data_IF_203061894781
#
_entry.id   IF_203061894781
#
_cell.length_a   1.000
_cell.length_b   1.000
_cell.length_c   1.000
_cell.angle_alpha   90.00
_cell.angle_beta   90.00
_cell.angle_gamma   90.00
#
_symmetry.space_group_name_H-M   'P 1'
#
loop_
_entity.id
_entity.type
_entity.pdbx_description
1 polymer ?
#
# COMPACT_ATOMS: atom_id res chain seq x y z
N UNK A 1 -2.09 11.56 19.07
CA UNK A 1 -3.12 10.87 18.16
C UNK A 1 -4.13 11.51 18.48
N UNK A 2 -4.81 11.70 17.27
CA UNK A 2 -6.47 12.30 16.81
C UNK A 2 -7.27 11.48 17.50
N UNK A 3 -8.63 11.93 18.19
CA UNK A 3 -9.59 10.76 18.48
C UNK A 3 -10.73 10.91 17.13
N UNK A 4 -11.13 9.16 16.58
CA UNK A 4 -11.57 9.33 15.44
C UNK A 4 -12.72 10.10 15.53
N UNK A 5 -13.65 10.29 16.66
CA UNK A 5 -14.45 11.09 16.50
C UNK A 5 -14.54 12.68 16.25
N UNK A 6 -13.34 13.27 16.79
CA UNK A 6 -13.26 14.36 15.76
C UNK A 6 -12.24 14.44 15.14
N UNK A 7 -11.66 13.63 13.67
CA UNK A 7 -11.26 13.00 12.76
C UNK A 7 -12.47 13.00 12.22
N UNK A 8 -13.50 12.93 12.37
CA UNK A 8 -15.16 12.37 11.64
C UNK A 8 -15.12 14.04 11.32
N UNK A 9 -15.43 14.74 12.21
CA UNK A 9 -16.14 16.46 12.47
C UNK A 9 -15.40 17.10 11.70
N UNK A 10 -14.64 16.89 11.72
CA UNK A 10 -13.30 17.63 10.48
C UNK A 10 -13.43 17.50 9.25
N UNK A 11 -13.32 16.17 9.13
CA UNK A 11 -13.98 15.32 7.81
C UNK A 11 -15.32 16.11 7.01
N UNK A 12 -16.40 16.61 8.12
CA UNK A 12 -17.56 16.71 7.86
C UNK A 12 -17.52 18.24 7.77
N UNK A 13 -16.52 19.30 8.64
CA UNK A 13 -16.40 20.95 8.67
C UNK A 13 -15.92 21.19 7.04
N UNK A 14 -14.83 20.41 6.87
CA UNK A 14 -14.28 20.65 5.07
C UNK A 14 -14.91 19.52 3.94
N UNK A 15 -16.20 19.52 4.57
CA UNK A 15 -16.87 18.64 3.13
C UNK A 15 -16.18 17.78 2.25
N UNK A 16 -15.32 16.77 2.82
CA UNK A 16 -14.55 15.92 1.83
C UNK A 16 -15.55 14.54 2.33
N UNK A 17 -15.81 14.22 1.35
CA UNK A 17 -16.62 12.20 1.21
C UNK A 17 -15.46 10.91 2.15
N UNK A 18 -16.27 11.29 2.62
CA UNK A 18 -15.38 9.71 3.74
C UNK A 18 -16.62 8.43 3.66
N UNK A 19 -15.71 7.14 3.07
CA UNK A 19 -16.42 5.97 2.85
C UNK A 19 -15.02 5.17 3.40
N UNK A 20 -16.04 4.52 4.68
CA UNK A 20 -15.73 3.84 5.76
C UNK A 20 -15.61 2.03 5.39
N UNK A 21 -14.71 1.05 4.60
CA UNK A 21 -15.14 0.34 4.33
C UNK A 21 -14.32 -0.92 5.69
N UNK A 22 -15.20 -1.77 6.06
CA UNK A 22 -15.05 -2.71 7.34
C UNK A 22 -14.48 -3.79 6.02
N UNK A 23 -13.41 -4.56 6.01
CA UNK A 23 -12.70 -5.59 5.80
C UNK A 23 -12.63 -6.49 6.77
N UNK A 24 -13.40 -7.82 6.56
CA UNK A 24 -13.10 -8.60 8.13
C UNK A 24 -14.08 -10.07 8.02
N UNK A 25 -13.80 -10.79 8.57
CA UNK A 25 -15.17 -12.12 9.09
C UNK A 25 -15.25 -12.02 10.08
N UNK A 26 -16.11 -12.08 10.55
CA UNK A 26 -16.91 -12.04 11.81
C UNK A 26 -16.58 -13.33 12.28
N UNK A 27 -16.10 -13.66 13.44
CA UNK A 27 -16.10 -15.31 13.49
C UNK A 27 -14.50 -15.31 14.12
N UNK A 28 -14.08 -17.31 13.81
CA UNK A 28 -13.09 -17.61 14.22
C UNK A 28 -11.95 -17.43 13.33
N UNK A 29 -11.14 -16.26 13.64
CA UNK A 29 -9.94 -16.33 12.97
C UNK A 29 -8.30 -16.69 13.51
N UNK A 30 -7.61 -17.56 13.09
CA UNK A 30 -6.31 -17.67 13.39
C UNK A 30 -5.63 -16.55 13.65
N UNK A 31 -5.33 -16.48 14.96
CA UNK A 31 -4.51 -15.50 15.32
C UNK A 31 -3.08 -15.63 16.18
N UNK A 32 -2.26 -15.65 16.20
CA UNK A 32 -0.69 -15.39 16.18
C UNK A 32 -0.95 -15.31 18.36
N UNK A 33 -0.25 -16.99 18.63
CA UNK A 33 -0.54 -16.38 20.03
C UNK A 33 0.82 -15.60 20.58
N UNK A 34 1.03 -14.30 21.49
CA UNK A 34 1.93 -13.80 21.74
C UNK A 34 2.32 -14.34 23.47
N UNK A 35 3.52 -14.27 23.72
CA UNK A 35 4.02 -14.48 25.29
C UNK A 35 4.04 -13.24 25.86
N UNK A 36 4.34 -12.60 27.22
CA UNK A 36 4.31 -11.64 27.49
C UNK A 36 5.18 -10.89 27.53
N UNK A 37 5.89 -11.21 27.05
CA UNK A 37 7.18 -10.63 26.58
C UNK A 37 7.38 -10.10 24.81
N UNK A 38 6.01 -9.68 24.91
CA UNK A 38 5.28 -9.64 23.19
C UNK A 38 6.16 -10.09 21.77
N UNK A 39 6.25 -11.00 21.81
CA UNK A 39 7.02 -12.19 20.86
C UNK A 39 6.11 -13.29 20.35
N UNK A 40 5.60 -13.71 19.48
CA UNK A 40 5.18 -14.67 18.92
C UNK A 40 5.52 -16.43 19.46
N UNK A 41 4.56 -16.93 20.21
CA UNK A 41 5.08 -17.80 20.71
C UNK A 41 5.40 -18.73 19.14
N UNK A 42 6.36 -19.77 19.93
CA UNK A 42 7.02 -20.52 18.49
C UNK A 42 7.35 -21.92 19.21
N UNK A 43 6.61 -22.83 18.21
CA UNK A 43 6.88 -24.50 18.74
C UNK A 43 8.28 -24.80 18.78
N UNK A 44 8.44 -25.78 19.40
CA UNK A 44 9.99 -26.48 19.01
C UNK A 44 10.90 -26.38 17.95
N UNK A 45 10.05 -26.46 17.00
CA UNK A 45 10.63 -26.62 15.31
C UNK A 45 10.83 -24.90 15.01
N UNK A 46 10.61 -24.33 15.33
CA UNK A 46 10.42 -22.82 14.73
C UNK A 46 9.28 -22.09 14.52
N UNK A 47 8.35 -22.70 14.14
CA UNK A 47 6.63 -22.38 13.66
C UNK A 47 5.64 -21.46 14.47
N UNK A 48 5.47 -20.41 13.95
CA UNK A 48 4.40 -19.60 15.21
C UNK A 48 3.45 -20.75 15.27
N UNK A 49 2.87 -20.53 16.66
CA UNK A 49 1.39 -21.03 17.43
C UNK A 49 0.58 -20.08 17.11
N UNK A 50 -0.45 -20.65 16.14
CA UNK A 50 -2.05 -20.19 15.98
C UNK A 50 -3.14 -20.81 16.80
N UNK A 51 -3.83 -19.62 17.18
CA UNK A 51 -5.40 -19.94 17.91
C UNK A 51 -6.23 -19.60 17.67
N UNK A 52 -7.21 -20.34 17.32
CA UNK A 52 -8.36 -19.97 17.04
C UNK A 52 -9.42 -18.89 17.93
N UNK A 53 -8.95 -17.60 17.50
CA UNK A 53 -10.05 -16.81 18.57
C UNK A 53 -11.16 -16.08 18.02
N UNK A 54 -12.18 -15.64 18.63
CA UNK A 54 -13.27 -14.89 18.31
C UNK A 54 -12.78 -13.11 18.03
N UNK A 55 -12.34 -12.83 16.74
CA UNK A 55 -12.69 -11.74 16.50
C UNK A 55 -13.53 -10.96 16.14
N UNK A 56 -13.79 -9.98 17.31
CA UNK A 56 -14.64 -9.50 16.90
C UNK A 56 -14.41 -7.80 16.55
N UNK A 57 -14.66 -7.92 15.22
CA UNK A 57 -14.87 -6.69 13.77
C UNK A 57 -16.20 -5.53 14.83
N UNK A 58 -14.87 -4.46 15.52
CA UNK A 58 -15.37 -3.13 15.84
C UNK A 58 -16.76 -2.57 14.76
N UNK A 59 -17.38 -2.86 14.38
CA UNK A 59 -18.36 -2.34 13.35
C UNK A 59 -19.21 -1.17 13.92
N UNK A 60 -19.49 -0.83 14.96
CA UNK A 60 -20.13 -0.49 15.51
C UNK A 60 -19.50 1.42 15.78
N UNK A 61 -18.19 1.27 16.36
CA UNK A 61 -17.50 2.37 15.84
C UNK A 61 -16.81 3.04 14.37
N UNK A 62 -16.82 1.90 13.49
CA UNK A 62 -17.10 2.54 11.73
C UNK A 62 -18.11 3.08 11.45
N UNK A 63 -19.45 2.53 12.14
CA UNK A 63 -20.51 3.07 11.55
C UNK A 63 -20.82 4.71 12.07
N UNK A 64 -20.64 4.30 13.86
CA UNK A 64 -20.62 5.61 13.96
C UNK A 64 -19.61 7.12 13.70
N UNK A 65 -18.07 6.73 13.65
CA UNK A 65 -17.52 7.53 12.79
C UNK A 65 -18.42 7.99 11.12
N UNK A 66 -18.43 7.06 10.45
CA UNK A 66 -19.44 7.31 8.75
C UNK A 66 -20.67 8.25 9.78
N UNK A 67 -21.49 8.29 10.00
CA UNK A 67 -22.41 8.94 10.64
C UNK A 67 -21.83 10.08 10.84
N UNK A 68 -20.89 10.37 11.65
CA UNK A 68 -20.71 11.93 12.08
C UNK A 68 -19.95 12.33 10.99
N UNK A 69 -19.55 11.72 9.64
CA UNK A 69 -18.76 12.64 8.88
C UNK A 69 -19.78 12.80 7.79
N UNK A 70 -21.02 12.11 7.84
CA UNK A 70 -22.24 12.51 7.03
C UNK A 70 -21.81 11.35 6.00
N UNK A 71 -20.81 10.14 6.19
CA UNK A 71 -19.96 9.70 5.10
C UNK A 71 -21.09 7.88 4.51
N UNK A 72 -20.71 7.38 3.75
CA UNK A 72 -21.02 5.72 3.99
C UNK A 72 -20.26 5.07 4.27
N UNK A 73 -20.58 3.88 5.47
CA UNK A 73 -20.44 2.65 5.57
C UNK A 73 -20.71 1.23 4.54
N UNK A 74 -19.48 1.08 4.40
CA UNK A 74 -19.54 -0.59 3.74
C UNK A 74 -18.64 -1.60 4.12
N UNK A 75 -19.70 -2.97 4.07
CA UNK A 75 -19.29 -4.15 4.72
C UNK A 75 -18.46 -4.81 3.21
N UNK A 76 -17.37 -5.05 3.35
CA UNK A 76 -16.55 -5.91 2.38
C UNK A 76 -16.35 -7.55 3.05
N UNK A 77 -16.93 -8.50 2.86
CA UNK A 77 -16.82 -9.64 3.25
C UNK A 77 -16.50 -10.32 2.54
N UNK A 78 -16.24 -9.95 1.30
CA UNK A 78 -15.40 -10.90 0.10
C UNK A 78 -14.71 -9.67 -1.11
N UNK A 79 -13.78 -10.28 -1.64
CA UNK A 79 -13.07 -9.76 -2.52
C UNK A 79 -14.05 -8.52 -3.88
N UNK A 80 -15.29 -9.28 -4.22
CA UNK A 80 -16.07 -8.81 -5.63
C UNK A 80 -17.00 -8.20 -4.85
N UNK A 81 -16.81 -7.80 -3.75
CA UNK A 81 -17.88 -6.95 -2.92
C UNK A 81 -17.21 -5.85 -2.58
N UNK A 82 -16.08 -5.53 -2.41
CA UNK A 82 -15.21 -4.38 -2.05
C UNK A 82 -15.02 -3.92 -3.88
N UNK A 83 -14.70 -4.78 -5.02
CA UNK A 83 -14.85 -4.51 -5.93
C UNK A 83 -15.76 -3.57 -6.94
N UNK A 84 -17.48 -4.40 -6.13
CA UNK A 84 -18.38 -3.74 -6.33
C UNK A 84 -18.68 -2.11 -5.93
N UNK A 85 -18.28 -2.37 -4.16
CA UNK A 85 -18.39 -1.07 -4.06
C UNK A 85 -17.59 0.34 -4.32
N UNK A 86 -15.88 -0.20 -4.77
CA UNK A 86 -15.28 0.83 -5.42
C UNK A 86 -16.00 1.15 -6.61
N UNK A 87 -16.05 0.50 -7.44
CA UNK A 87 -16.67 0.83 -8.79
C UNK A 87 -18.39 1.70 -8.71
N UNK A 88 -19.19 1.18 -7.75
CA UNK A 88 -19.97 2.47 -7.12
C UNK A 88 -19.28 3.68 -7.06
N UNK A 89 -18.84 3.81 -5.57
CA UNK A 89 -18.03 4.78 -5.09
C UNK A 89 -17.48 6.01 -6.42
N UNK A 90 -16.70 5.16 -8.14
CA UNK A 90 -15.97 5.34 -8.98
C UNK A 90 -17.32 6.32 -9.48
N UNK A 91 -18.37 5.80 -10.27
CA UNK A 91 -19.46 6.37 -10.71
C UNK A 91 -20.32 7.41 -9.99
N UNK A 92 -19.91 7.41 -8.65
CA UNK A 92 -20.96 8.81 -7.97
C UNK A 92 -20.17 9.87 -8.08
N UNK A 93 -18.67 9.76 -7.52
CA UNK A 93 -17.39 10.48 -7.57
C UNK A 93 -16.58 10.21 -8.97
N UNK A 94 -17.09 11.26 -10.00
CA UNK A 94 -16.32 11.81 -11.06
C UNK A 94 -15.51 12.85 -10.73
N UNK A 95 -13.89 12.32 -10.06
CA UNK A 95 -13.23 12.82 -9.91
C UNK A 95 -11.77 12.45 -10.39
N UNK A 96 -11.25 13.14 -11.37
CA UNK A 96 -10.42 12.70 -12.07
C UNK A 96 -8.76 12.45 -11.23
N UNK A 97 -8.56 10.95 -10.34
CA UNK A 97 -8.05 10.37 -9.81
C UNK A 97 -6.77 10.62 -10.12
N UNK A 98 -6.17 11.58 -10.06
CA UNK A 98 -4.74 12.01 -10.36
C UNK A 98 -3.79 11.18 -9.51
N UNK A 99 -3.72 9.80 -9.38
CA UNK A 99 -3.18 8.72 -8.49
C UNK A 99 -1.57 9.29 -8.77
N UNK A 100 -1.01 9.56 -8.09
CA UNK A 100 0.43 10.08 -7.99
C UNK A 100 1.07 8.27 -7.58
N UNK A 101 0.98 7.17 -9.15
CA UNK A 101 1.77 6.40 -9.13
C UNK A 101 3.54 6.33 -9.41
N UNK A 102 3.75 6.46 -7.48
CA UNK A 102 4.99 6.23 -7.48
C UNK A 102 5.54 5.04 -8.38
N UNK A 103 5.52 5.04 -9.82
CA UNK A 103 6.03 3.99 -10.66
C UNK A 103 7.82 4.18 -10.32
N UNK A 104 8.16 3.06 -9.58
CA UNK A 104 9.62 2.83 -9.87
C UNK A 104 9.76 2.95 -11.33
N UNK A 105 10.80 3.89 -11.67
CA UNK A 105 11.62 3.60 -12.79
C UNK A 105 12.74 3.06 -12.31
N UNK A 106 13.34 1.79 -12.87
CA UNK A 106 13.85 1.30 -13.25
C UNK A 106 15.09 1.84 -14.47
N UNK A 107 15.96 3.02 -13.98
CA UNK A 107 16.40 3.92 -14.92
C UNK A 107 17.46 2.85 -15.57
N UNK A 108 17.54 1.84 -16.61
CA UNK A 108 18.38 1.23 -17.70
C UNK A 108 19.46 2.27 -18.08
N UNK A 109 18.83 3.35 -18.01
CA UNK A 109 19.97 4.48 -18.53
C UNK A 109 21.00 4.98 -18.28
N UNK A 110 22.17 4.63 -17.27
CA UNK A 110 23.20 4.83 -16.75
C UNK A 110 24.06 3.97 -17.27
N UNK A 111 23.43 2.50 -17.53
CA UNK A 111 24.06 1.17 -17.97
C UNK A 111 24.69 1.46 -19.22
N UNK A 112 23.85 2.12 -19.93
CA UNK A 112 23.83 2.36 -21.17
C UNK A 112 24.81 3.24 -21.98
N UNK A 113 24.80 4.26 -21.08
CA UNK A 113 25.71 5.36 -21.15
C UNK A 113 27.17 4.90 -20.73
N UNK A 114 27.26 4.11 -19.57
CA UNK A 114 28.89 3.96 -19.14
C UNK A 114 28.87 2.89 -20.10
N UNK A 115 28.46 2.06 -20.80
CA UNK A 115 29.15 1.05 -21.93
C UNK A 115 29.47 2.18 -23.17
N UNK A 116 28.89 3.12 -23.73
CA UNK A 116 28.90 3.92 -24.60
C UNK A 116 30.59 4.65 -24.29
N UNK A 117 30.37 5.51 -23.10
CA UNK A 117 31.71 6.50 -23.12
C UNK A 117 32.70 4.93 -22.89
N UNK A 118 32.26 3.71 -22.44
CA UNK A 118 33.65 2.81 -22.24
C UNK A 118 34.10 2.98 -23.44
N UNK A 119 33.49 2.52 -24.54
CA UNK A 119 33.30 2.63 -26.43
C UNK A 119 34.26 3.77 -26.99
N UNK A 120 33.89 4.74 -26.68
CA UNK A 120 34.77 6.20 -26.75
C UNK A 120 35.85 5.74 -26.22
N UNK A 121 35.82 5.93 -25.22
CA UNK A 121 37.50 5.82 -24.77
C UNK A 121 38.34 4.79 -24.90
N UNK A 122 37.37 3.78 -25.33
CA UNK A 122 38.48 2.48 -26.44
C UNK A 122 38.85 3.04 -27.24
N UNK A 123 37.93 3.48 -28.47
CA UNK A 123 38.29 3.79 -29.46
C UNK A 123 39.46 5.54 -29.81
N UNK A 124 39.37 5.45 -28.75
CA UNK A 124 40.15 6.60 -28.19
C UNK A 124 41.69 6.18 -28.02
N UNK A 125 41.82 5.61 -26.95
CA UNK A 125 43.00 5.23 -26.47
C UNK A 125 43.68 3.85 -27.96
N UNK A 126 42.51 3.39 -28.65
CA UNK A 126 43.50 2.58 -29.58
C UNK A 126 43.97 2.78 -30.89
N UNK A 127 43.24 4.22 -31.18
CA UNK A 127 43.23 5.35 -32.08
C UNK A 127 45.01 5.94 -31.47
N UNK A 128 44.77 6.08 -30.40
CA UNK A 128 46.28 7.15 -29.76
C UNK A 128 47.63 5.75 -29.76
N UNK A 129 47.42 4.80 -29.59
CA UNK A 129 48.00 3.71 -29.15
C UNK A 129 48.62 2.60 -30.54
N UNK A 130 47.62 2.19 -31.52
CA UNK A 130 47.90 1.69 -32.58
C UNK A 130 48.08 2.46 -33.73
N UNK A 131 47.31 3.38 -33.81
CA UNK A 131 47.65 4.39 -35.16
C UNK A 131 48.67 5.78 -33.92
N UNK A 132 50.07 5.43 -34.07
CA UNK A 132 50.54 6.22 -34.50
C UNK A 132 51.04 6.58 -36.13
N UNK A 133 49.78 7.40 -36.72
CA UNK A 133 50.38 8.06 -37.67
C UNK A 133 51.51 9.04 -37.20
N UNK A 134 52.84 8.39 -37.74
CA UNK A 134 54.01 8.95 -38.04
C UNK A 134 53.34 9.83 -39.33
N UNK A 135 53.93 10.85 -39.30
CA UNK A 135 53.64 11.97 -40.54
C UNK A 135 53.89 11.02 -41.89
#
# INVERSE_FOLDING_TARGET
KIPPNTAAEAIKALKIQLYAIGAGINGIAPTPVFAQNGKPLTDMFGNIVYQNQRVHFNEAGLQEVAKIADGQFFRATDTKSLEQIFGDIDKLEKTTVSVKKYQEYRDLFPALIMTGCGLLIAQILLGQTIWKKLP
#
